data_IF_660410017871
#
_entry.id   IF_660410017871
#
_cell.length_a   1.000
_cell.length_b   1.000
_cell.length_c   1.000
_cell.angle_alpha   90.00
_cell.angle_beta   90.00
_cell.angle_gamma   90.00
#
_symmetry.space_group_name_H-M   'P 1'
#
loop_
_entity.id
_entity.type
_entity.pdbx_description
1 polymer ?
#
# COMPACT_ATOMS: atom_id res chain seq x y z
N UNK A 1 18.94 -9.01 0.95
CA UNK A 1 17.86 -8.68 1.60
C UNK A 1 17.95 -9.58 2.54
N UNK A 2 17.69 -9.52 4.05
CA UNK A 2 18.01 -10.44 5.31
C UNK A 2 16.98 -11.27 5.20
N UNK A 3 16.79 -12.64 5.14
CA UNK A 3 15.94 -13.46 5.09
C UNK A 3 15.92 -13.64 6.28
N UNK A 4 14.40 -14.90 6.40
CA UNK A 4 14.02 -14.93 7.82
C UNK A 4 13.73 -16.74 8.31
N UNK A 5 14.25 -17.30 8.80
CA UNK A 5 14.09 -18.39 9.26
C UNK A 5 12.30 -18.91 9.56
N UNK A 6 11.36 -19.82 8.88
CA UNK A 6 10.31 -20.20 9.31
C UNK A 6 10.02 -20.35 10.71
N UNK A 7 10.57 -20.72 11.39
CA UNK A 7 10.85 -21.34 12.85
C UNK A 7 10.68 -20.03 13.52
N UNK A 8 11.08 -19.14 13.15
CA UNK A 8 11.28 -17.26 13.50
C UNK A 8 9.94 -16.41 13.34
N UNK A 9 9.33 -16.74 12.06
CA UNK A 9 8.73 -15.56 11.93
C UNK A 9 7.50 -15.19 12.78
N UNK A 10 7.04 -16.45 13.68
CA UNK A 10 6.05 -15.95 14.87
C UNK A 10 6.43 -14.82 15.52
N UNK A 11 7.96 -14.27 16.13
CA UNK A 11 8.17 -13.30 16.64
C UNK A 11 7.79 -12.26 16.18
N UNK A 12 7.65 -12.15 15.07
CA UNK A 12 7.19 -10.70 14.16
C UNK A 12 6.46 -10.43 14.13
N UNK A 13 4.73 -11.18 14.60
CA UNK A 13 3.83 -10.78 14.62
C UNK A 13 3.50 -9.43 15.48
N UNK A 14 2.57 -8.71 15.61
CA UNK A 14 2.13 -7.46 16.04
C UNK A 14 3.80 -6.55 15.84
N UNK A 15 5.00 -6.96 15.54
CA UNK A 15 5.52 -5.54 15.22
C UNK A 15 5.46 -4.28 14.24
N UNK A 16 5.62 -3.32 14.39
CA UNK A 16 5.58 -2.19 13.52
C UNK A 16 6.91 -2.64 12.62
N UNK A 17 6.65 -2.49 11.22
CA UNK A 17 7.96 -2.69 10.89
C UNK A 17 8.46 -1.25 9.77
N UNK A 18 8.16 -0.40 10.21
CA UNK A 18 8.23 0.67 9.92
C UNK A 18 7.89 1.90 8.85
N UNK A 19 7.90 2.82 8.27
CA UNK A 19 7.32 3.61 7.44
C UNK A 19 8.26 3.57 6.01
N UNK A 20 7.54 3.38 4.96
CA UNK A 20 8.32 3.53 3.66
C UNK A 20 8.94 4.83 3.53
N UNK A 21 9.76 4.81 2.39
CA UNK A 21 9.93 5.99 1.51
C UNK A 21 9.07 7.43 1.50
N UNK A 22 8.94 8.63 1.48
CA UNK A 22 8.09 9.34 0.74
C UNK A 22 8.14 9.04 -0.69
N UNK A 23 6.90 9.22 -1.13
CA UNK A 23 6.38 8.99 -2.63
C UNK A 23 6.08 10.58 -3.04
N UNK A 24 6.21 11.41 -4.09
CA UNK A 24 4.74 11.70 -4.80
C UNK A 24 4.32 11.38 -6.04
N UNK A 25 2.80 12.09 -5.24
CA UNK A 25 1.90 12.32 -6.19
C UNK A 25 1.98 13.13 -7.53
N UNK A 26 2.39 13.35 -8.77
CA UNK A 26 2.22 13.95 -9.56
C UNK A 26 0.84 13.78 -10.50
N UNK A 27 0.45 14.75 -11.31
CA UNK A 27 -0.66 14.68 -12.24
C UNK A 27 -0.29 13.83 -13.20
N UNK A 28 1.48 13.64 -13.68
CA UNK A 28 1.62 12.59 -14.98
C UNK A 28 1.34 11.16 -14.09
N UNK A 29 1.60 10.72 -13.29
CA UNK A 29 0.65 9.82 -12.68
C UNK A 29 -0.38 9.17 -12.72
N UNK A 30 -1.40 10.41 -12.15
CA UNK A 30 -3.11 9.86 -12.09
C UNK A 30 -3.62 10.02 -13.19
N UNK A 31 -2.48 10.98 -14.32
CA UNK A 31 -2.91 10.45 -16.05
C UNK A 31 -2.61 9.27 -16.54
N UNK A 32 -1.50 8.87 -16.38
CA UNK A 32 -1.48 7.17 -16.44
C UNK A 32 -2.55 6.57 -15.96
N UNK A 33 -2.55 6.52 -14.24
CA UNK A 33 -3.45 5.62 -14.47
C UNK A 33 -5.52 5.32 -14.98
N UNK A 34 -5.49 6.95 -15.31
CA UNK A 34 -6.73 7.28 -15.59
C UNK A 34 -6.97 6.41 -16.91
N UNK A 35 -5.40 6.43 -17.80
CA UNK A 35 -5.72 5.74 -18.96
C UNK A 35 -5.61 4.58 -18.73
N UNK A 36 -4.95 3.83 -18.05
CA UNK A 36 -5.30 2.33 -17.97
C UNK A 36 -6.76 1.60 -17.07
N UNK A 37 -7.13 2.37 -16.07
CA UNK A 37 -8.35 2.16 -16.07
C UNK A 37 -9.53 2.83 -16.65
N UNK A 38 -9.37 3.62 -17.36
CA UNK A 38 -10.74 4.23 -18.11
C UNK A 38 -11.43 4.97 -16.78
N UNK A 39 -11.23 5.21 -16.02
CA UNK A 39 -11.80 6.11 -14.66
C UNK A 39 -11.18 7.90 -15.29
N UNK A 40 -11.62 8.65 -15.66
CA UNK A 40 -11.68 9.18 -16.30
C UNK A 40 -12.25 11.13 -15.84
N UNK A 41 -12.84 10.57 -14.69
CA UNK A 41 -13.95 11.86 -13.56
C UNK A 41 -13.04 13.07 -13.49
N UNK A 42 -13.49 14.33 -13.89
CA UNK A 42 -12.72 15.48 -13.76
C UNK A 42 -12.03 15.78 -12.52
N UNK A 43 -12.25 14.79 -11.43
CA UNK A 43 -11.43 15.53 -9.99
C UNK A 43 -10.47 15.05 -10.32
N UNK A 44 -9.54 13.65 -11.24
CA UNK A 44 -8.65 13.47 -11.25
C UNK A 44 -7.94 14.45 -12.29
N UNK A 45 -8.34 15.11 -13.57
CA UNK A 45 -7.86 15.63 -14.64
C UNK A 45 -7.64 16.85 -15.02
N UNK A 46 -9.01 17.69 -14.72
CA UNK A 46 -9.01 18.60 -14.92
C UNK A 46 -8.77 19.93 -13.88
N UNK A 47 -7.40 20.24 -13.50
CA UNK A 47 -7.37 21.04 -12.58
C UNK A 47 -8.78 22.54 -12.03
N UNK A 48 -8.79 23.20 -13.66
CA UNK A 48 -9.62 24.27 -13.76
C UNK A 48 -11.04 24.24 -12.81
N UNK A 49 -11.83 22.59 -13.02
CA UNK A 49 -12.45 22.20 -12.77
C UNK A 49 -12.85 21.85 -11.34
N UNK A 50 -11.77 20.42 -10.75
CA UNK A 50 -11.32 20.45 -9.26
C UNK A 50 -11.17 21.68 -8.63
N UNK A 51 -10.37 22.36 -8.85
CA UNK A 51 -10.68 23.55 -8.00
C UNK A 51 -11.44 24.08 -7.32
N UNK A 52 -12.49 23.64 -7.69
CA UNK A 52 -13.90 24.26 -7.72
C UNK A 52 -14.65 23.52 -6.80
N UNK A 53 -14.02 22.26 -6.15
CA UNK A 53 -14.87 21.25 -6.03
C UNK A 53 -14.08 21.44 -4.13
N UNK A 54 -14.76 20.93 -3.36
CA UNK A 54 -14.19 20.85 -2.27
C UNK A 54 -12.81 20.46 -1.89
N UNK A 55 -12.86 20.00 -3.11
CA UNK A 55 -10.72 19.08 -2.78
C UNK A 55 -10.17 20.40 -3.47
N UNK A 56 -10.14 21.65 -3.19
CA UNK A 56 -9.65 22.57 -4.27
C UNK A 56 -8.49 22.24 -5.03
N UNK A 57 -9.10 21.50 -6.19
CA UNK A 57 -7.77 21.02 -7.44
C UNK A 57 -7.93 19.81 -7.26
N UNK A 58 -7.18 18.78 -8.65
CA UNK A 58 -7.40 17.26 -8.71
C UNK A 58 -6.56 16.64 -8.00
N UNK A 59 -7.47 15.55 -7.38
CA UNK A 59 -6.87 14.18 -6.31
C UNK A 59 -6.23 13.22 -7.10
N UNK A 60 -5.83 12.27 -6.61
CA UNK A 60 -4.91 11.13 -6.99
C UNK A 60 -6.50 10.04 -6.64
N UNK A 61 -6.50 9.22 -7.52
CA UNK A 61 -8.09 7.63 -7.22
C UNK A 61 -7.44 7.04 -6.31
N UNK A 62 -8.88 7.09 -5.35
CA UNK A 62 -8.27 6.10 -4.55
C UNK A 62 -7.63 5.12 -4.33
N UNK A 63 -8.01 4.13 -5.83
CA UNK A 63 -7.17 2.44 -6.08
C UNK A 63 -5.97 3.29 -6.91
N UNK A 64 -5.52 3.89 -7.19
CA UNK A 64 -4.21 4.48 -7.37
C UNK A 64 -3.51 3.97 -5.96
N UNK A 65 -3.67 5.46 -5.13
CA UNK A 65 -3.30 5.11 -3.63
C UNK A 65 -3.10 3.95 -3.28
N UNK A 66 -3.59 2.99 -3.25
CA UNK A 66 -4.13 1.71 -2.75
C UNK A 66 -2.92 0.83 -3.81
N UNK A 67 -3.02 1.31 -5.10
CA UNK A 67 -2.14 0.18 -5.97
C UNK A 67 -0.53 0.46 -5.86
N UNK A 68 0.17 1.45 -5.30
CA UNK A 68 1.45 2.20 -4.71
C UNK A 68 1.68 1.54 -3.59
N UNK A 69 0.85 0.78 -2.77
CA UNK A 69 1.39 0.17 -1.80
C UNK A 69 2.30 -0.95 -2.13
N UNK A 70 2.12 -1.06 -2.86
CA UNK A 70 3.15 -2.63 -3.24
C UNK A 70 4.71 -2.03 -4.09
N UNK A 71 4.36 -0.90 -4.52
CA UNK A 71 6.34 -0.16 -3.88
C UNK A 71 6.55 0.81 -2.99
N UNK A 72 5.39 0.69 -1.56
CA UNK A 72 5.52 1.62 -0.73
C UNK A 72 5.91 0.49 0.43
N UNK A 73 6.75 -0.25 -0.01
CA UNK A 73 7.01 -1.44 0.93
C UNK A 73 7.65 -0.62 2.37
N UNK A 74 7.91 -1.78 3.63
CA UNK A 74 8.22 -1.52 4.59
C UNK A 74 9.82 -1.11 4.95
N UNK A 75 10.09 -0.14 5.78
CA UNK A 75 11.57 -0.66 6.08
C UNK A 75 11.96 -1.68 6.96
N UNK A 76 11.35 -2.80 7.52
CA UNK A 76 11.86 -3.90 7.48
C UNK A 76 10.99 -4.62 7.02
N UNK A 77 12.07 -5.42 5.79
CA UNK A 77 11.00 -6.21 4.91
C UNK A 77 11.45 -7.72 5.93
N UNK A 78 10.15 -8.35 5.86
CA UNK A 78 10.02 -9.74 6.32
C UNK A 78 9.90 -10.49 5.10
N UNK A 79 10.72 -11.03 4.83
CA UNK A 79 11.09 -12.25 3.57
C UNK A 79 11.14 -13.44 3.96
N UNK A 80 10.77 -14.77 3.89
CA UNK A 80 11.16 -16.17 4.61
C UNK A 80 12.64 -16.55 3.71
N UNK A 81 13.57 -17.17 3.97
CA UNK A 81 14.08 -18.24 3.55
C UNK A 81 13.55 -19.15 2.41
N UNK A 82 13.83 -19.48 1.75
CA UNK A 82 13.75 -20.33 0.72
C UNK A 82 12.21 -19.01 -0.52
N UNK A 83 11.96 -18.03 0.15
CA UNK A 83 11.12 -17.48 -0.52
C UNK A 83 11.36 -17.62 -2.08
N UNK A 84 10.38 -18.05 -2.77
CA UNK A 84 10.85 -17.76 -4.11
C UNK A 84 9.90 -16.95 -4.69
N UNK A 85 8.75 -16.61 -4.14
CA UNK A 85 7.99 -15.44 -4.95
C UNK A 85 6.76 -14.79 -3.58
N UNK A 86 6.23 -13.34 -3.88
CA UNK A 86 5.28 -13.20 -2.92
C UNK A 86 4.37 -12.81 -3.67
N UNK A 87 2.84 -12.71 -3.41
CA UNK A 87 1.98 -12.80 -4.69
C UNK A 87 0.86 -11.60 -3.55
N UNK A 88 0.02 -11.13 -3.83
CA UNK A 88 -0.56 -9.99 -3.71
C UNK A 88 -2.05 -10.96 -3.62
N UNK A 89 -2.20 -11.35 -2.39
CA UNK A 89 -3.59 -12.60 -2.44
C UNK A 89 -4.89 -12.05 -2.13
N UNK A 90 -5.30 -10.73 -1.54
CA UNK A 90 -6.07 -9.75 -1.26
C UNK A 90 -6.36 -9.17 -0.31
N UNK A 91 -7.46 -8.85 0.38
CA UNK A 91 -7.59 -7.88 1.52
C UNK A 91 -8.58 -8.59 2.72
N UNK A 92 -8.66 -8.20 3.74
CA UNK A 92 -9.18 -7.85 4.14
C UNK A 92 -10.49 -6.98 4.46
N UNK A 93 -9.87 -5.73 4.17
CA UNK A 93 -10.30 -4.36 4.65
C UNK A 93 -9.58 -3.26 3.91
N UNK A 94 -10.42 -2.57 3.19
CA UNK A 94 -10.10 -1.22 2.64
C UNK A 94 -10.89 -0.39 3.16
N UNK A 95 -10.40 1.10 3.70
CA UNK A 95 -11.20 2.16 3.60
C UNK A 95 -10.27 3.72 3.27
N UNK A 96 -10.65 4.39 2.30
CA UNK A 96 -10.54 5.34 2.10
C UNK A 96 -10.42 6.57 2.60
N UNK A 97 -10.36 7.41 3.16
CA UNK A 97 -10.65 8.06 4.55
C UNK A 97 -10.10 9.95 4.12
N UNK A 98 -9.09 10.04 3.49
CA UNK A 98 -8.47 11.46 2.97
C UNK A 98 -8.39 11.43 1.29
N UNK A 99 -8.97 12.53 0.74
CA UNK A 99 -8.28 12.49 -0.63
C UNK A 99 -6.85 12.98 -0.89
N UNK A 100 -5.86 12.62 -1.65
CA UNK A 100 -4.19 12.73 -1.94
C UNK A 100 -4.42 13.61 -3.33
N UNK A 101 -4.18 15.19 -2.61
CA UNK A 101 -4.01 15.97 -3.59
C UNK A 101 -3.09 15.29 -4.80
N UNK A 102 -2.80 16.05 -5.86
CA UNK A 102 -1.74 16.20 -6.43
C UNK A 102 -0.55 17.38 -6.05
N UNK A 103 0.48 16.21 -5.83
CA UNK A 103 1.62 17.61 -5.65
C UNK A 103 1.84 17.00 -4.32
N UNK A 104 1.27 16.21 -3.28
CA UNK A 104 1.51 15.91 -1.89
C UNK A 104 2.38 14.73 -1.69
N UNK A 105 2.81 14.13 -1.16
CA UNK A 105 4.26 13.24 -0.74
C UNK A 105 2.84 12.08 0.06
N UNK A 106 3.14 10.51 -0.03
CA UNK A 106 2.36 9.85 0.74
C UNK A 106 3.82 8.76 1.28
N UNK A 107 3.64 8.21 2.28
CA UNK A 107 4.18 6.83 2.88
C UNK A 107 3.57 5.83 3.47
N UNK A 108 3.70 4.97 3.24
CA UNK A 108 3.02 3.28 4.04
C UNK A 108 3.49 3.22 5.64
N UNK A 109 2.60 3.08 6.38
CA UNK A 109 3.57 2.51 7.73
C UNK A 109 2.96 1.48 7.76
N UNK A 110 3.40 0.02 7.94
CA UNK A 110 3.23 -1.63 7.58
C UNK A 110 3.46 -2.06 9.34
N UNK A 111 2.43 -2.86 9.63
CA UNK A 111 2.27 -3.60 10.78
C UNK A 111 2.24 -5.21 10.51
N UNK A 112 2.90 -6.06 11.05
CA UNK A 112 2.32 -7.72 10.89
C UNK A 112 1.49 -7.85 11.50
N UNK A 113 0.38 -8.63 10.93
CA UNK A 113 -0.86 -8.68 11.90
C UNK A 113 -0.19 -9.89 12.41
N UNK A 114 -0.71 -11.19 11.46
CA UNK A 114 -0.21 -12.53 11.14
C UNK A 114 0.49 -13.12 10.63
N UNK A 115 0.64 -14.52 10.46
CA UNK A 115 1.40 -15.50 9.41
C UNK A 115 0.82 -16.47 10.11
N UNK A 116 0.32 -17.04 8.56
CA UNK A 116 -0.65 -18.70 8.51
C UNK A 116 0.10 -19.48 7.73
N UNK A 117 0.60 -20.41 8.19
CA UNK A 117 0.86 -21.69 7.20
C UNK A 117 -0.28 -21.87 6.29
N UNK A 118 -0.63 -21.85 5.18
CA UNK A 118 -1.68 -22.54 4.25
C UNK A 118 -1.35 -24.47 4.25
N UNK A 119 -0.11 -24.41 4.13
CA UNK A 119 0.60 -25.49 3.24
C UNK A 119 2.18 -25.56 3.66
N UNK A 120 2.75 -26.86 3.86
CA UNK A 120 3.94 -26.80 4.21
C UNK A 120 4.91 -25.48 3.00
N UNK A 121 4.21 -25.20 2.14
CA UNK A 121 5.45 -23.99 0.82
C UNK A 121 4.73 -22.80 0.94
N UNK A 122 3.50 -22.86 1.37
CA UNK A 122 2.64 -21.04 1.57
C UNK A 122 2.36 -20.51 2.61
N UNK A 123 2.93 -19.47 2.75
CA UNK A 123 2.70 -18.54 3.95
C UNK A 123 1.69 -17.50 3.74
N UNK A 124 0.89 -17.28 4.56
CA UNK A 124 0.06 -16.46 4.28
C UNK A 124 -0.11 -14.73 5.61
N UNK A 125 0.56 -14.16 4.97
CA UNK A 125 1.00 -13.15 5.91
C UNK A 125 -0.34 -11.64 5.59
N UNK A 126 -0.37 -11.27 7.11
CA UNK A 126 -1.25 -10.02 6.82
C UNK A 126 -0.98 -9.02 7.59
N UNK A 127 -0.78 -8.05 7.12
CA UNK A 127 -0.30 -7.00 7.35
C UNK A 127 -1.72 -5.33 7.57
N UNK A 128 -0.98 -4.67 8.82
CA UNK A 128 -2.33 -3.66 8.63
C UNK A 128 -1.04 -2.47 7.93
N UNK A 129 -1.49 -1.56 7.50
CA UNK A 129 -1.49 -0.66 6.35
C UNK A 129 -1.90 0.49 6.11
N UNK A 130 -1.09 1.81 6.73
CA UNK A 130 -1.89 2.99 6.57
C UNK A 130 -1.01 3.99 5.65
N UNK A 131 -1.43 4.79 4.44
CA UNK A 131 -1.50 5.14 3.87
C UNK A 131 -1.33 6.94 4.86
N UNK A 132 -0.04 7.36 5.14
CA UNK A 132 0.18 8.71 5.44
C UNK A 132 0.28 9.37 4.71
N UNK A 133 -0.56 10.95 4.82
CA UNK A 133 -0.06 12.14 3.39
C UNK A 133 0.71 13.19 4.22
N UNK A 134 1.71 14.03 3.57
CA UNK A 134 2.34 14.73 3.99
C UNK A 134 1.94 16.16 4.52
N UNK A 135 2.23 16.31 5.95
CA UNK A 135 1.24 17.53 6.50
C UNK A 135 -0.49 17.07 6.79
N UNK A 136 -0.81 16.42 6.53
CA UNK A 136 -2.56 15.63 6.60
C UNK A 136 -2.39 14.71 7.82
N UNK A 137 -3.09 14.72 9.04
CA UNK A 137 -3.06 14.08 9.99
C UNK A 137 -4.20 13.05 9.78
N UNK A 138 -5.31 12.68 9.14
CA UNK A 138 -5.77 11.87 8.55
C UNK A 138 -5.45 10.86 7.73
N UNK A 139 -4.90 9.97 7.45
CA UNK A 139 -4.42 9.10 6.94
C UNK A 139 -5.49 8.60 5.44
N UNK A 140 -4.45 8.75 4.16
CA UNK A 140 -5.54 8.45 2.95
C UNK A 140 -6.13 7.27 3.23
N UNK A 141 -5.45 6.63 3.49
CA UNK A 141 -6.44 4.90 3.43
C UNK A 141 -5.99 4.09 4.70
N UNK A 142 -7.00 2.97 4.89
CA UNK A 142 -6.28 1.91 5.95
C UNK A 142 -6.74 0.95 4.94
N UNK A 143 -5.39 -0.36 5.42
CA UNK A 143 -5.35 -1.52 4.42
C UNK A 143 -5.57 -2.36 4.99
N UNK A 144 -6.06 -3.76 5.19
CA UNK A 144 -5.38 -4.93 5.65
C UNK A 144 -5.34 -5.93 4.92
N UNK A 145 -3.95 -6.04 4.28
CA UNK A 145 -3.64 -6.54 2.78
C UNK A 145 -2.88 -7.92 3.58
N UNK A 146 -3.29 -8.79 2.09
CA UNK A 146 -3.13 -10.07 2.73
C UNK A 146 -1.99 -10.79 1.09
N UNK A 147 -0.86 -11.06 1.61
CA UNK A 147 0.23 -11.44 0.86
C UNK A 147 0.69 -13.03 1.13
N UNK A 148 0.89 -13.37 -0.08
CA UNK A 148 1.61 -14.83 0.12
C UNK A 148 2.70 -15.05 -0.36
N UNK A 149 3.63 -15.77 0.42
CA UNK A 149 5.07 -16.05 0.24
C UNK A 149 4.93 -17.85 -0.34
N UNK A 150 5.28 -17.61 -1.21
CA UNK A 150 5.48 -19.22 -1.81
C UNK A 150 7.12 -19.38 -1.50
N UNK A 151 7.47 -20.84 -0.33
CA UNK A 151 8.84 -20.99 -0.09
C UNK A 151 9.27 -22.36 -1.48
N UNK A 152 10.52 -22.40 -1.36
CA UNK A 152 10.80 -23.55 -2.10
C UNK A 152 10.65 -24.97 -1.29
N UNK A 153 10.16 -26.32 -1.65
CA UNK A 153 10.55 -27.08 -1.13
C UNK A 153 11.53 -27.78 -0.90
#
# INVERSE_FOLDING_TARGET
>A
MKTIPISQIQNFVGENLGASKWMKIDQARVNDFAEVTGDRQFIHLDEDAASKTSFGGTIAHGFLTLSLVASLGPQKSLVLEGCQMSINYGSDKVRFLHPVRVGKRIRAHWKLLSVIAKTDTNYLFKYEVSIEIEGVETPALIYESLVMQIVGA
#
